data_IF_084964217473
#
_entry.id   IF_084964217473
#
_cell.length_a   1.000
_cell.length_b   1.000
_cell.length_c   1.000
_cell.angle_alpha   90.00
_cell.angle_beta   90.00
_cell.angle_gamma   90.00
#
_symmetry.space_group_name_H-M   'P 1'
#
loop_
_entity.id
_entity.type
_entity.pdbx_description
1 polymer ?
#
# COMPACT_ATOMS: atom_id res chain seq x y z
N UNK A 1 -31.39 -7.05 -9.23
CA UNK A 1 -30.77 -7.83 -10.53
C UNK A 1 -31.22 -9.45 -10.95
N UNK A 2 -31.83 -9.10 -12.12
CA UNK A 2 -32.32 -10.72 -12.85
C UNK A 2 -31.13 -11.45 -12.77
N UNK A 3 -31.78 -12.75 -12.21
CA UNK A 3 -30.71 -14.35 -11.81
C UNK A 3 -30.24 -14.35 -13.66
N UNK A 4 -29.06 -14.33 -13.30
CA UNK A 4 -27.87 -15.21 -14.66
C UNK A 4 -28.51 -16.82 -15.07
N UNK A 5 -28.91 -16.51 -16.22
CA UNK A 5 -29.13 -17.89 -16.85
C UNK A 5 -28.49 -17.62 -18.56
N UNK A 6 -28.35 -18.82 -18.40
CA UNK A 6 -27.04 -19.19 -19.33
C UNK A 6 -28.18 -20.24 -20.70
N UNK A 7 -27.77 -19.52 -21.48
CA UNK A 7 -28.45 -20.02 -23.10
C UNK A 7 -27.18 -20.78 -24.32
N UNK A 8 -27.46 -22.17 -24.61
CA UNK A 8 -27.03 -22.41 -25.82
C UNK A 8 -26.97 -21.68 -27.25
N UNK A 9 -26.32 -21.26 -28.00
CA UNK A 9 -26.77 -20.90 -29.33
C UNK A 9 -25.31 -21.03 -29.80
N UNK A 10 -25.45 -21.10 -31.65
CA UNK A 10 -24.73 -21.43 -32.35
C UNK A 10 -23.91 -20.64 -32.80
N UNK A 11 -22.43 -19.80 -32.69
CA UNK A 11 -21.31 -18.78 -33.12
C UNK A 11 -20.54 -19.33 -34.18
N UNK A 12 -20.60 -18.58 -35.12
CA UNK A 12 -18.99 -18.92 -36.02
C UNK A 12 -18.01 -18.20 -35.31
N UNK A 13 -16.96 -19.09 -34.89
CA UNK A 13 -15.79 -19.36 -34.39
C UNK A 13 -14.74 -17.88 -34.99
N UNK A 14 -15.53 -17.22 -36.26
CA UNK A 14 -14.11 -15.73 -36.21
C UNK A 14 -15.35 -14.80 -36.31
N UNK A 15 -16.15 -14.88 -35.57
CA UNK A 15 -17.01 -13.71 -35.34
C UNK A 15 -16.77 -13.16 -33.68
N UNK A 16 -16.23 -14.46 -32.89
CA UNK A 16 -16.32 -14.52 -31.57
C UNK A 16 -14.74 -13.17 -31.37
N UNK A 17 -15.32 -12.71 -30.32
CA UNK A 17 -14.09 -11.25 -30.20
C UNK A 17 -13.39 -11.54 -29.39
N UNK A 18 -12.31 -11.96 -28.99
CA UNK A 18 -10.96 -11.94 -27.70
C UNK A 18 -11.08 -10.99 -26.99
N UNK A 19 -11.11 -11.31 -25.52
CA UNK A 19 -10.72 -10.28 -24.33
C UNK A 19 -9.34 -9.76 -24.95
N UNK A 20 -9.52 -8.11 -24.23
CA UNK A 20 -7.68 -7.76 -24.60
C UNK A 20 -7.05 -7.83 -23.71
N UNK A 21 -7.13 -8.23 -22.51
CA UNK A 21 -6.41 -8.78 -21.33
C UNK A 21 -6.98 -9.83 -20.93
N UNK A 22 -6.20 -10.93 -20.97
CA UNK A 22 -6.29 -12.24 -20.51
C UNK A 22 -4.91 -12.78 -20.28
N UNK A 23 -5.37 -13.47 -18.26
CA UNK A 23 -3.96 -13.66 -18.01
C UNK A 23 -3.69 -15.12 -17.91
N UNK A 24 -4.19 -15.72 -19.20
CA UNK A 24 -3.86 -17.41 -19.39
C UNK A 24 -3.18 -17.47 -20.00
N UNK A 25 -2.13 -17.75 -19.61
CA UNK A 25 -1.00 -18.26 -20.84
C UNK A 25 -1.13 -20.19 -20.64
N UNK A 26 -0.65 -20.41 -22.36
CA UNK A 26 -0.34 -21.70 -22.16
C UNK A 26 0.99 -22.33 -23.05
N UNK A 27 1.51 -22.65 -22.42
CA UNK A 27 2.66 -23.54 -23.16
C UNK A 27 3.32 -23.88 -24.73
N UNK A 28 3.71 -23.94 -25.34
CA UNK A 28 3.63 -23.69 -26.48
C UNK A 28 3.20 -25.92 -26.91
N UNK A 29 3.87 -26.36 -26.09
CA UNK A 29 3.60 -28.16 -25.37
C UNK A 29 2.08 -28.01 -25.56
N UNK A 30 1.61 -27.12 -24.55
CA UNK A 30 -0.16 -27.16 -23.96
C UNK A 30 -0.43 -26.92 -25.03
N UNK A 31 -0.12 -25.91 -25.73
CA UNK A 31 -1.10 -25.16 -27.29
C UNK A 31 -1.20 -27.13 -28.36
N UNK A 32 -0.03 -27.68 -28.52
CA UNK A 32 0.40 -28.74 -29.12
C UNK A 32 -0.75 -29.99 -28.72
N UNK A 33 -0.44 -30.13 -27.63
CA UNK A 33 -1.70 -31.51 -26.86
C UNK A 33 -2.91 -30.97 -26.85
N UNK A 34 -3.23 -29.59 -27.00
CA UNK A 34 -4.60 -29.09 -27.11
C UNK A 34 -5.38 -29.35 -28.27
N UNK A 35 -4.09 -28.82 -29.43
CA UNK A 35 -4.88 -29.17 -31.35
C UNK A 35 -4.55 -30.62 -31.11
N UNK A 36 -3.92 -31.31 -30.41
CA UNK A 36 -4.31 -32.83 -30.85
C UNK A 36 -5.51 -33.54 -30.26
N UNK A 37 -5.95 -32.77 -29.18
CA UNK A 37 -7.16 -33.52 -28.20
C UNK A 37 -8.16 -32.87 -29.35
N UNK A 38 -8.53 -31.63 -29.86
CA UNK A 38 -9.08 -31.04 -30.80
C UNK A 38 -9.25 -31.55 -31.92
N UNK A 39 -8.18 -31.91 -32.56
CA UNK A 39 -8.61 -33.41 -33.71
C UNK A 39 -8.76 -34.71 -33.37
N UNK A 40 -8.78 -35.15 -32.11
CA UNK A 40 -9.79 -36.21 -32.02
C UNK A 40 -10.66 -36.50 -31.08
N UNK A 41 -10.86 -35.60 -30.77
CA UNK A 41 -12.21 -35.45 -30.14
C UNK A 41 -12.78 -34.28 -30.28
N UNK A 42 -12.99 -33.67 -31.16
CA UNK A 42 -13.40 -32.02 -31.26
C UNK A 42 -13.64 -31.54 -30.64
N UNK A 43 -14.27 -30.59 -30.47
CA UNK A 43 -14.59 -29.53 -29.16
C UNK A 43 -15.59 -29.76 -28.53
N UNK A 44 -15.41 -30.89 -26.94
CA UNK A 44 -16.03 -31.31 -25.89
C UNK A 44 -16.66 -30.10 -25.25
N UNK A 45 -15.57 -29.03 -24.68
CA UNK A 45 -16.25 -28.08 -23.67
C UNK A 45 -16.91 -26.98 -24.00
N UNK A 46 -17.82 -26.46 -24.04
CA UNK A 46 -18.37 -25.04 -25.28
C UNK A 46 -18.33 -24.36 -24.19
N UNK A 47 -17.53 -22.96 -25.30
CA UNK A 47 -17.22 -21.85 -24.63
C UNK A 47 -18.34 -20.97 -23.94
N UNK A 48 -17.84 -20.10 -23.30
CA UNK A 48 -18.76 -19.01 -23.48
C UNK A 48 -18.16 -17.39 -23.33
N UNK A 49 -19.51 -17.05 -24.22
CA UNK A 49 -19.29 -15.47 -24.12
C UNK A 49 -20.11 -14.76 -24.26
N UNK A 50 -20.05 -13.46 -23.96
CA UNK A 50 -21.31 -12.24 -23.25
C UNK A 50 -22.07 -11.96 -24.51
N UNK A 51 -22.99 -11.04 -24.19
CA UNK A 51 -24.02 -10.91 -25.59
C UNK A 51 -23.62 -9.75 -26.60
N UNK A 52 -22.55 -9.33 -26.51
CA UNK A 52 -21.67 -8.50 -27.63
C UNK A 52 -20.56 -9.79 -28.22
N UNK A 53 -20.88 -10.96 -28.01
CA UNK A 53 -19.85 -11.83 -28.87
C UNK A 53 -18.27 -12.07 -28.34
N UNK A 54 -18.05 -11.08 -26.82
CA UNK A 54 -16.92 -11.26 -26.35
C UNK A 54 -16.64 -12.75 -25.19
N UNK A 55 -15.35 -13.23 -25.65
CA UNK A 55 -15.16 -14.64 -24.51
C UNK A 55 -14.65 -13.91 -23.67
N UNK A 56 -15.40 -15.28 -22.46
CA UNK A 56 -15.23 -14.73 -21.30
C UNK A 56 -14.55 -16.13 -20.90
N UNK A 57 -14.55 -17.16 -21.45
CA UNK A 57 -14.10 -18.62 -21.13
C UNK A 57 -13.68 -19.51 -22.72
N UNK A 58 -12.48 -20.31 -22.90
CA UNK A 58 -12.53 -21.29 -23.54
C UNK A 58 -11.17 -20.30 -25.03
N UNK A 59 -11.01 -19.40 -24.72
CA UNK A 59 -9.93 -18.72 -25.49
C UNK A 59 -8.65 -19.43 -26.12
N UNK A 60 -8.36 -20.38 -25.21
CA UNK A 60 -7.26 -20.88 -25.96
C UNK A 60 -7.52 -21.85 -26.87
N UNK A 61 -8.78 -22.82 -26.68
CA UNK A 61 -9.38 -23.45 -27.24
C UNK A 61 -10.11 -23.00 -28.71
N UNK A 62 -10.38 -22.00 -28.61
CA UNK A 62 -10.92 -20.88 -30.23
C UNK A 62 -9.82 -20.48 -30.80
N UNK A 63 -8.40 -20.35 -30.15
CA UNK A 63 -7.33 -19.62 -31.21
C UNK A 63 -6.42 -21.16 -31.43
N UNK A 64 -6.63 -22.41 -30.96
CA UNK A 64 -6.33 -23.67 -31.60
C UNK A 64 -7.30 -24.26 -32.41
N UNK A 65 -8.52 -24.00 -32.68
CA UNK A 65 -9.62 -24.17 -33.80
C UNK A 65 -8.69 -22.77 -35.25
N UNK A 66 -8.90 -21.93 -34.49
CA UNK A 66 -8.55 -20.95 -35.48
C UNK A 66 -7.21 -21.28 -36.47
N UNK A 67 -6.02 -21.88 -35.52
CA UNK A 67 -4.59 -22.19 -36.12
C UNK A 67 -5.06 -23.70 -36.88
N UNK A 68 -5.98 -24.23 -36.69
CA UNK A 68 -6.35 -25.22 -37.26
C UNK A 68 -7.05 -25.25 -38.58
N UNK A 69 -7.41 -23.96 -38.95
CA UNK A 69 -8.47 -23.81 -40.20
C UNK A 69 -9.66 -23.99 -40.14
N UNK A 70 -10.31 -23.87 -38.57
CA UNK A 70 -11.62 -24.36 -38.67
C UNK A 70 -12.11 -22.73 -38.15
N UNK A 71 -11.43 -21.57 -38.47
CA UNK A 71 -12.44 -20.43 -37.79
C UNK A 71 -13.82 -20.12 -38.45
N UNK A 72 -14.20 -20.79 -39.89
CA UNK A 72 -15.79 -20.45 -40.42
C UNK A 72 -16.48 -21.68 -39.88
N UNK A 73 -15.98 -22.38 -39.09
CA UNK A 73 -17.04 -23.21 -37.84
C UNK A 73 -17.80 -22.67 -37.44
N UNK A 74 -19.73 -23.32 -37.43
CA UNK A 74 -20.29 -22.91 -36.55
C UNK A 74 -20.21 -23.85 -35.28
N UNK A 75 -20.05 -23.11 -33.83
CA UNK A 75 -20.01 -23.93 -32.94
C UNK A 75 -20.93 -23.40 -31.78
N UNK A 76 -20.94 -24.62 -30.59
CA UNK A 76 -22.08 -24.28 -29.85
C UNK A 76 -21.50 -23.70 -29.07
N UNK A 77 -21.78 -22.40 -28.29
CA UNK A 77 -21.40 -21.14 -27.25
C UNK A 77 -22.64 -21.14 -26.45
N UNK A 78 -22.34 -20.54 -25.19
CA UNK A 78 -23.25 -20.21 -23.64
C UNK A 78 -23.37 -18.89 -23.90
N UNK A 79 -24.32 -18.35 -23.78
CA UNK A 79 -24.66 -16.82 -23.67
C UNK A 79 -25.47 -16.61 -22.77
N UNK A 80 -25.69 -15.52 -21.91
CA UNK A 80 -26.33 -14.64 -20.84
C UNK A 80 -27.69 -14.47 -21.13
N UNK A 81 -28.39 -14.56 -20.53
CA UNK A 81 -29.57 -13.96 -20.74
C UNK A 81 -29.87 -12.23 -20.52
N UNK A 82 -28.50 -11.77 -20.35
CA UNK A 82 -28.49 -10.62 -20.06
C UNK A 82 -27.24 -10.05 -20.31
N UNK A 83 -26.83 -8.78 -20.86
CA UNK A 83 -25.38 -8.02 -20.80
C UNK A 83 -24.84 -8.41 -19.00
N UNK A 84 -23.53 -9.11 -19.14
CA UNK A 84 -22.86 -9.43 -18.00
C UNK A 84 -22.24 -7.01 -17.89
N UNK A 85 -22.08 -6.83 -16.80
CA UNK A 85 -21.01 -5.66 -15.92
C UNK A 85 -19.54 -6.11 -16.30
N UNK A 86 -18.85 -4.63 -16.44
CA UNK A 86 -17.62 -5.61 -16.49
C UNK A 86 -16.68 -6.05 -15.16
N UNK A 87 -17.53 -5.56 -14.23
CA UNK A 87 -17.52 -6.49 -12.41
C UNK A 87 -17.43 -8.19 -13.36
N UNK A 88 -18.77 -8.33 -13.33
CA UNK A 88 -19.16 -9.82 -13.63
C UNK A 88 -18.04 -10.27 -14.69
N UNK A 89 -17.78 -9.75 -15.70
CA UNK A 89 -17.30 -10.14 -17.18
C UNK A 89 -15.76 -10.71 -16.86
N UNK A 90 -15.31 -9.85 -15.62
CA UNK A 90 -13.93 -9.65 -14.94
C UNK A 90 -14.25 -11.08 -14.32
N UNK A 91 -14.44 -10.83 -13.07
CA UNK A 91 -14.79 -11.96 -12.36
C UNK A 91 -14.50 -13.20 -12.83
N UNK A 92 -15.82 -13.55 -13.62
CA UNK A 92 -16.37 -14.73 -14.22
C UNK A 92 -14.83 -15.25 -15.33
N UNK A 93 -14.47 -14.34 -16.07
CA UNK A 93 -13.07 -14.56 -16.88
C UNK A 93 -11.85 -15.32 -15.75
N UNK A 94 -11.52 -14.60 -14.73
CA UNK A 94 -10.87 -14.70 -13.36
C UNK A 94 -10.86 -16.46 -13.31
N UNK A 95 -12.06 -16.52 -12.22
CA UNK A 95 -12.58 -17.71 -12.10
C UNK A 95 -12.97 -18.67 -12.91
N UNK A 96 -12.84 -18.86 -14.11
CA UNK A 96 -13.06 -19.73 -15.14
C UNK A 96 -11.83 -20.41 -15.48
N UNK A 97 -10.74 -19.98 -15.09
CA UNK A 97 -9.30 -20.19 -15.72
C UNK A 97 -8.36 -20.32 -14.12
N UNK A 98 -9.31 -20.03 -13.27
CA UNK A 98 -8.57 -20.77 -12.30
C UNK A 98 -8.19 -22.58 -11.62
N UNK A 99 -8.67 -23.17 -12.42
CA UNK A 99 -8.45 -24.59 -12.11
C UNK A 99 -7.67 -24.92 -12.64
N UNK A 100 -6.42 -24.25 -13.76
CA UNK A 100 -5.31 -25.24 -14.64
C UNK A 100 -4.72 -23.86 -15.09
N UNK A 101 -3.49 -24.18 -15.58
CA UNK A 101 -2.81 -23.78 -16.21
C UNK A 101 -1.80 -22.82 -15.50
N UNK A 102 -0.74 -21.92 -16.32
CA UNK A 102 0.21 -20.62 -15.19
C UNK A 102 -0.82 -19.54 -15.78
N UNK A 103 -0.26 -18.77 -14.82
CA UNK A 103 -0.47 -17.15 -14.92
C UNK A 103 0.30 -16.02 -15.17
N UNK A 104 -0.23 -15.12 -16.37
CA UNK A 104 0.20 -14.25 -16.36
C UNK A 104 0.69 -13.17 -15.30
N UNK A 105 1.10 -12.92 -14.22
CA UNK A 105 0.98 -12.16 -13.34
C UNK A 105 1.40 -10.70 -13.52
N UNK A 106 2.00 -10.57 -14.84
CA UNK A 106 1.67 -9.04 -14.83
C UNK A 106 -0.02 -8.50 -15.31
N UNK A 107 -0.60 -9.20 -15.90
CA UNK A 107 -1.88 -9.03 -16.57
C UNK A 107 -3.09 -9.34 -15.16
N UNK A 108 -2.30 -10.03 -14.30
CA UNK A 108 -3.44 -10.37 -13.36
C UNK A 108 -3.01 -8.87 -12.48
N UNK A 109 -2.20 -8.59 -12.40
CA UNK A 109 -2.05 -6.83 -11.78
C UNK A 109 -3.17 -6.06 -12.76
N UNK A 110 -3.71 -6.01 -13.33
CA UNK A 110 -4.60 -5.07 -14.45
C UNK A 110 -6.11 -5.30 -13.61
N UNK A 111 -6.68 -6.46 -12.77
CA UNK A 111 -7.66 -6.43 -12.50
C UNK A 111 -8.03 -6.04 -10.74
N UNK A 112 -8.62 -5.87 -10.19
CA UNK A 112 -8.47 -5.25 -8.60
C UNK A 112 -8.84 -6.43 -7.87
N UNK A 113 -7.63 -6.18 -6.57
CA UNK A 113 -7.91 -7.38 -5.57
C UNK A 113 -9.27 -7.96 -5.13
N UNK A 114 -10.34 -7.44 -5.38
CA UNK A 114 -11.69 -7.83 -4.83
C UNK A 114 -12.04 -8.14 -6.11
N UNK A 115 -11.97 -8.39 -7.30
CA UNK A 115 -12.25 -9.32 -8.40
C UNK A 115 -11.68 -10.91 -8.21
N UNK A 116 -10.03 -10.31 -7.98
CA UNK A 116 -9.20 -11.73 -7.68
C UNK A 116 -9.56 -12.44 -6.42
N UNK A 117 -9.83 -12.07 -4.79
CA UNK A 117 -10.42 -12.68 -4.27
C UNK A 117 -11.48 -13.04 -4.73
N UNK A 118 -12.19 -12.38 -4.99
CA UNK A 118 -14.02 -13.52 -5.70
C UNK A 118 -14.28 -14.21 -6.35
N UNK A 119 -12.58 -14.52 -6.95
CA UNK A 119 -12.45 -15.48 -7.74
C UNK A 119 -11.88 -16.86 -7.31
N UNK A 120 -11.35 -16.26 -5.73
CA UNK A 120 -10.97 -17.57 -5.44
C UNK A 120 -9.04 -17.32 -5.10
N UNK A 121 -8.78 -16.74 -5.28
CA UNK A 121 -7.35 -16.06 -5.05
C UNK A 121 -7.58 -16.20 -3.62
N UNK A 122 -6.62 -16.44 -2.91
CA UNK A 122 -6.42 -16.23 -1.70
C UNK A 122 -5.10 -15.48 -1.04
N UNK A 123 -5.13 -15.00 0.41
CA UNK A 123 -4.03 -13.74 0.74
C UNK A 123 -2.77 -14.08 0.24
N UNK A 124 -2.51 -14.95 0.88
CA UNK A 124 -0.81 -15.83 0.19
C UNK A 124 -0.80 -16.13 -0.84
N UNK A 125 -1.63 -16.31 -1.86
CA UNK A 125 -1.39 -16.39 -3.49
C UNK A 125 -1.41 -14.42 -3.98
N UNK A 126 -2.33 -13.67 -3.20
CA UNK A 126 -2.68 -12.50 -3.63
C UNK A 126 -1.13 -12.09 -3.59
N UNK A 127 -0.50 -11.95 -2.26
CA UNK A 127 0.78 -11.33 -1.63
C UNK A 127 2.36 -11.71 -2.37
N UNK A 128 2.11 -13.12 -2.58
CA UNK A 128 3.19 -14.05 -3.64
C UNK A 128 3.41 -13.49 -4.80
N UNK A 129 2.50 -12.54 -5.81
CA UNK A 129 2.54 -12.23 -6.82
C UNK A 129 2.70 -10.79 -6.93
N UNK A 130 1.77 -10.43 -6.07
CA UNK A 130 1.98 -8.62 -5.91
C UNK A 130 3.34 -8.28 -5.81
N UNK A 131 3.77 -8.78 -4.83
CA UNK A 131 5.26 -8.28 -3.84
C UNK A 131 6.07 -9.02 -3.90
N UNK A 132 6.38 -9.57 -5.39
CA UNK A 132 7.00 -10.21 -5.66
C UNK A 132 8.52 -9.21 -6.50
N UNK A 133 7.73 -8.32 -7.02
CA UNK A 133 8.37 -7.33 -7.82
C UNK A 133 8.57 -6.07 -7.42
N UNK A 134 7.48 -5.71 -6.69
CA UNK A 134 7.16 -4.56 -6.16
C UNK A 134 8.25 -3.84 -4.92
N UNK A 135 9.35 -3.25 -5.57
CA UNK A 135 10.53 -2.16 -4.47
C UNK A 135 10.04 -0.90 -4.48
N UNK A 136 9.87 -0.50 -3.18
CA UNK A 136 9.86 0.74 -3.00
C UNK A 136 11.03 1.92 -3.58
N UNK A 137 10.61 2.67 -4.40
CA UNK A 137 12.19 3.54 -4.80
C UNK A 137 11.61 4.87 -4.36
N UNK A 138 12.80 5.65 -4.19
CA UNK A 138 12.80 7.17 -4.23
C UNK A 138 12.10 7.81 -5.54
N UNK A 139 10.52 8.53 -4.86
CA UNK A 139 9.93 9.42 -5.96
C UNK A 139 10.69 10.62 -6.59
N UNK A 140 11.94 10.93 -6.52
CA UNK A 140 12.73 12.27 -6.76
C UNK A 140 12.18 13.30 -6.30
N UNK A 141 10.96 13.58 -5.27
CA UNK A 141 10.08 14.56 -5.18
C UNK A 141 11.16 15.66 -3.74
N UNK A 142 11.40 16.77 -4.78
CA UNK A 142 11.60 17.66 -3.79
C UNK A 142 11.09 18.33 -2.67
N UNK A 143 10.90 17.86 -1.39
CA UNK A 143 9.58 18.34 -0.86
C UNK A 143 10.24 20.00 -0.42
N UNK A 144 11.37 20.59 -0.15
CA UNK A 144 11.58 21.74 0.14
C UNK A 144 11.11 22.84 -0.77
N UNK A 145 11.89 22.20 -2.05
CA UNK A 145 11.72 23.03 -3.22
C UNK A 145 10.02 23.03 -3.53
N UNK A 146 9.12 22.25 -3.43
CA UNK A 146 7.51 22.31 -3.38
C UNK A 146 6.90 23.02 -1.95
N UNK A 147 7.47 22.78 -0.92
CA UNK A 147 6.95 23.57 -0.18
C UNK A 147 7.16 24.85 -0.20
N UNK A 148 8.11 25.44 -1.09
CA UNK A 148 8.61 26.86 -0.91
C UNK A 148 7.87 27.62 -1.88
N UNK A 149 7.09 26.85 -3.07
CA UNK A 149 6.19 27.23 -3.95
C UNK A 149 4.44 27.65 -2.92
N UNK A 150 4.50 27.08 -1.86
CA UNK A 150 3.04 26.98 -1.06
C UNK A 150 2.54 28.19 -0.62
N UNK A 151 2.92 29.20 -1.00
CA UNK A 151 2.76 30.63 -0.37
C UNK A 151 1.46 30.61 0.45
N UNK A 152 0.31 30.19 -0.28
CA UNK A 152 -1.36 29.91 -0.18
C UNK A 152 -1.32 29.14 -0.26
N UNK A 153 -1.76 27.73 1.02
CA UNK A 153 -2.49 26.82 0.62
C UNK A 153 -3.79 26.71 0.34
N UNK A 154 -4.44 25.93 -0.56
CA UNK A 154 -5.87 25.44 -1.05
C UNK A 154 -6.29 24.37 -0.32
N UNK A 155 -5.78 24.24 1.08
CA UNK A 155 -6.83 22.94 1.84
C UNK A 155 -6.11 23.72 2.62
N UNK A 156 -7.94 23.40 3.19
CA UNK A 156 -8.12 23.96 4.66
C UNK A 156 -8.40 23.03 5.92
N UNK A 157 -8.15 23.74 7.30
CA UNK A 157 -8.75 22.62 8.00
C UNK A 157 -10.22 21.88 7.82
N UNK A 158 -10.66 20.97 8.04
CA UNK A 158 -11.47 20.05 7.94
C UNK A 158 -11.99 19.52 6.60
N UNK A 159 -10.85 19.72 5.48
CA UNK A 159 -11.25 19.24 4.37
C UNK A 159 -10.81 17.95 3.85
N UNK A 160 -11.26 17.05 3.03
CA UNK A 160 -10.77 15.56 3.26
C UNK A 160 -10.48 15.37 1.65
N UNK A 161 -9.16 15.33 1.74
CA UNK A 161 -8.48 15.10 0.22
C UNK A 161 -8.66 13.17 -0.02
N UNK A 162 -8.95 13.18 -1.02
CA UNK A 162 -9.01 11.79 -1.77
C UNK A 162 -7.66 11.61 -3.24
N UNK A 163 -7.00 10.76 -3.05
CA UNK A 163 -5.50 10.59 -3.81
C UNK A 163 -5.92 9.07 -4.13
N UNK A 164 -6.66 9.00 -5.39
CA UNK A 164 -6.96 7.39 -5.74
C UNK A 164 -7.49 6.73 -4.69
N UNK A 165 -6.61 5.46 -4.30
CA UNK A 165 -7.36 5.05 -2.88
C UNK A 165 -7.22 5.31 -1.62
N UNK A 166 -5.88 6.51 -1.49
CA UNK A 166 -5.65 7.36 -0.19
C UNK A 166 -6.94 8.35 0.26
N UNK A 167 -6.36 8.48 1.34
CA UNK A 167 -7.27 9.88 1.87
C UNK A 167 -6.49 10.10 3.67
N UNK A 168 -6.43 11.37 2.81
CA UNK A 168 -6.22 12.51 3.99
C UNK A 168 -6.96 13.55 4.37
N UNK A 169 -7.28 13.51 5.63
CA UNK A 169 -7.69 14.99 6.45
C UNK A 169 -7.00 15.88 6.95
N UNK A 170 -7.04 17.24 6.73
CA UNK A 170 -6.60 18.24 7.48
C UNK A 170 -7.56 18.25 8.63
N UNK A 171 -6.56 17.56 9.69
CA UNK A 171 -7.30 17.81 10.90
C UNK A 171 -6.21 17.36 11.84
N UNK A 172 -6.57 17.27 13.26
CA UNK A 172 -5.36 17.03 14.37
C UNK A 172 -5.53 15.27 14.68
N UNK A 173 -4.39 14.91 14.57
CA UNK A 173 -4.43 13.29 15.11
C UNK A 173 -4.95 13.02 16.65
N UNK A 174 -5.40 13.94 17.39
CA UNK A 174 -5.58 13.83 18.79
C UNK A 174 -6.99 14.09 18.85
N UNK A 175 -7.53 14.42 17.65
CA UNK A 175 -9.10 14.30 17.41
C UNK A 175 -9.89 12.91 17.08
N UNK A 176 -10.56 12.14 18.18
CA UNK A 176 -10.83 10.91 18.00
C UNK A 176 -12.05 11.28 16.87
N UNK A 177 -13.01 11.94 16.99
CA UNK A 177 -13.96 12.60 15.36
C UNK A 177 -14.01 12.57 14.32
N UNK A 178 -12.76 13.33 14.09
CA UNK A 178 -12.05 13.81 12.83
C UNK A 178 -11.80 12.65 12.64
N UNK A 179 -10.92 11.64 13.24
CA UNK A 179 -10.26 10.26 13.21
C UNK A 179 -11.70 9.25 12.61
N UNK A 180 -12.62 9.36 13.17
CA UNK A 180 -13.36 8.26 13.19
C UNK A 180 -14.12 9.25 11.76
N UNK A 181 -14.53 10.16 11.37
CA UNK A 181 -14.94 10.70 10.40
C UNK A 181 -14.25 10.46 8.77
N UNK A 182 -12.71 10.11 9.17
CA UNK A 182 -12.14 10.12 7.73
C UNK A 182 -12.09 8.67 7.90
N UNK A 183 -12.21 7.11 8.74
CA UNK A 183 -12.39 5.87 7.90
C UNK A 183 -13.74 5.87 7.50
N UNK A 184 -14.90 6.36 8.17
CA UNK A 184 -16.30 6.16 7.79
C UNK A 184 -16.35 5.20 7.75
N UNK A 185 -16.45 4.24 8.61
CA UNK A 185 -16.59 2.81 8.70
C UNK A 185 -15.49 1.70 8.26
N UNK A 186 -14.65 1.95 7.44
CA UNK A 186 -13.19 1.28 7.24
C UNK A 186 -12.35 1.12 8.39
N UNK A 187 -11.80 -0.20 8.24
CA UNK A 187 -10.52 -0.01 9.42
C UNK A 187 -9.07 -0.19 9.12
N UNK A 188 -8.40 0.26 9.33
CA UNK A 188 -7.15 0.05 9.35
C UNK A 188 -6.17 -1.79 10.02
N UNK A 189 -5.60 -2.27 9.33
CA UNK A 189 -4.65 -3.13 9.61
C UNK A 189 -2.92 -3.07 10.40
N UNK A 190 -2.81 -1.91 10.16
CA UNK A 190 -1.57 -1.73 10.65
C UNK A 190 -1.51 -0.09 10.75
N UNK A 191 -1.37 0.06 11.47
CA UNK A 191 -1.06 1.96 12.17
C UNK A 191 0.78 1.90 12.33
N UNK A 192 0.79 2.92 11.48
CA UNK A 192 2.60 3.36 11.09
C UNK A 192 2.82 4.92 10.96
N UNK A 193 3.29 5.53 12.41
CA UNK A 193 2.62 6.74 12.45
C UNK A 193 4.52 7.34 13.24
N UNK A 194 4.73 8.36 12.47
CA UNK A 194 5.89 9.01 13.05
C UNK A 194 5.45 10.37 13.24
N UNK A 195 5.19 10.56 14.79
CA UNK A 195 4.87 11.75 15.57
C UNK A 195 6.18 13.02 15.75
N UNK A 196 6.02 14.45 16.14
CA UNK A 196 7.10 15.06 16.85
C UNK A 196 7.36 14.21 17.61
N UNK A 197 9.19 14.38 17.56
CA UNK A 197 10.07 13.83 18.53
C UNK A 197 9.92 14.75 19.66
N UNK A 198 9.56 15.38 20.17
CA UNK A 198 9.99 16.83 21.54
C UNK A 198 11.73 16.92 21.55
N UNK A 199 12.18 17.14 20.80
CA UNK A 199 13.21 17.12 20.77
C UNK A 199 13.59 18.41 20.72
N UNK A 200 12.55 19.19 20.77
CA UNK A 200 13.38 21.31 20.69
C UNK A 200 12.74 21.55 18.78
N UNK A 201 12.80 21.19 18.73
CA UNK A 201 13.12 21.14 16.67
C UNK A 201 12.09 22.97 17.07
N UNK A 202 13.19 23.76 16.37
CA UNK A 202 12.18 25.10 15.63
C UNK A 202 11.87 24.65 14.70
N UNK A 203 10.79 24.36 14.21
CA UNK A 203 9.76 24.53 12.56
C UNK A 203 10.22 25.54 12.18
N UNK A 204 9.71 26.78 12.78
CA UNK A 204 10.24 28.34 12.36
C UNK A 204 11.19 28.86 12.03
N UNK A 205 12.61 27.76 12.38
CA UNK A 205 13.79 28.52 12.04
C UNK A 205 14.49 27.14 11.53
N UNK A 206 14.54 26.78 10.26
CA UNK A 206 15.07 25.89 9.64
C UNK A 206 16.69 25.72 10.19
N UNK A 207 16.84 24.41 10.21
CA UNK A 207 18.34 23.61 10.25
C UNK A 207 19.24 24.32 9.89
N UNK A 208 20.25 25.40 9.74
CA UNK A 208 21.20 25.00 8.91
C UNK A 208 21.05 26.83 8.29
N UNK A 209 20.46 27.59 8.64
CA UNK A 209 20.52 28.97 8.31
C UNK A 209 19.25 29.02 6.96
N UNK A 210 18.41 27.80 6.75
CA UNK A 210 18.00 28.01 5.63
C UNK A 210 15.88 28.24 6.41
N UNK A 211 15.26 28.90 5.56
CA UNK A 211 13.72 29.34 6.44
C UNK A 211 12.84 28.58 6.85
N UNK A 212 12.30 28.49 7.38
CA UNK A 212 10.98 28.38 7.92
C UNK A 212 10.04 27.29 6.82
N UNK A 213 10.01 26.25 7.74
CA UNK A 213 9.43 24.68 7.47
C UNK A 213 7.74 24.91 7.37
N UNK A 214 7.35 26.14 7.81
CA UNK A 214 5.89 25.90 7.53
C UNK A 214 4.80 25.38 8.44
N UNK A 215 4.75 25.57 9.87
CA UNK A 215 4.77 24.52 10.60
C UNK A 215 5.02 25.13 12.04
N UNK A 216 3.76 25.85 13.24
CA UNK A 216 3.71 25.91 14.48
C UNK A 216 3.65 24.57 14.83
N UNK A 217 4.09 23.77 15.29
CA UNK A 217 4.46 22.15 16.14
C UNK A 217 5.43 22.69 17.49
N UNK A 218 4.40 22.59 18.63
CA UNK A 218 5.33 22.59 20.17
C UNK A 218 6.02 21.25 20.10
N UNK A 219 7.45 21.23 20.28
CA UNK A 219 8.65 20.50 20.24
C UNK A 219 9.08 20.06 21.42
N UNK A 220 8.26 21.05 22.25
CA UNK A 220 9.53 21.10 23.29
C UNK A 220 7.88 21.15 24.31
N UNK A 221 7.26 19.95 24.49
CA UNK A 221 6.15 19.66 25.89
C UNK A 221 7.43 19.19 27.25
N UNK A 222 6.80 19.23 28.27
CA UNK A 222 6.80 18.69 29.12
C UNK A 222 7.00 16.95 28.63
N UNK A 223 7.48 16.42 29.13
CA UNK A 223 7.35 14.72 29.67
C UNK A 223 6.07 14.12 29.45
N UNK A 224 5.18 14.49 30.70
CA UNK A 224 4.10 14.52 30.75
C UNK A 224 2.98 14.50 30.02
N UNK A 225 2.89 16.72 29.35
CA UNK A 225 2.23 16.89 28.27
C UNK A 225 2.61 15.89 26.71
N UNK A 226 3.75 15.45 26.80
CA UNK A 226 4.14 14.65 25.59
C UNK A 226 3.51 13.22 25.71
N UNK A 227 3.66 12.88 26.83
CA UNK A 227 3.25 11.19 26.69
C UNK A 227 2.02 11.50 27.12
N UNK A 228 1.10 12.81 27.53
CA UNK A 228 -0.59 12.75 26.89
C UNK A 228 -0.71 13.28 26.03
N UNK A 229 0.13 13.76 24.83
CA UNK A 229 0.10 13.94 23.48
C UNK A 229 -0.19 12.81 22.44
N UNK A 230 1.12 11.83 22.89
CA UNK A 230 0.70 10.47 22.54
C UNK A 230 -0.13 9.51 22.95
N UNK A 231 -0.62 9.25 23.91
CA UNK A 231 -1.74 9.12 24.55
C UNK A 231 -3.00 9.43 23.83
N UNK A 232 -3.47 10.21 23.77
CA UNK A 232 -4.56 10.82 22.77
C UNK A 232 -4.31 10.73 21.18
N UNK A 233 -3.29 10.63 20.44
CA UNK A 233 -3.08 9.89 19.23
C UNK A 233 -3.46 9.18 19.36
N UNK A 234 -2.81 7.81 20.20
CA UNK A 234 -3.11 6.50 19.98
C UNK A 234 -4.57 6.22 20.97
N UNK A 235 -5.53 6.66 21.28
CA UNK A 235 -6.59 6.87 21.73
C UNK A 235 -7.59 6.99 20.28
N UNK A 236 -7.34 8.27 19.75
CA UNK A 236 -7.68 8.33 18.41
C UNK A 236 -7.96 7.61 17.40
N UNK A 237 -6.78 6.84 17.96
CA UNK A 237 -6.25 5.50 16.15
C UNK A 237 -7.04 4.58 16.60
N UNK A 238 -7.26 3.53 17.98
CA UNK A 238 -7.78 2.34 18.42
C UNK A 238 -8.90 1.96 17.74
N UNK A 239 -9.87 3.13 17.84
CA UNK A 239 -11.32 2.56 17.29
C UNK A 239 -11.40 2.50 15.88
N UNK A 240 -10.67 2.71 15.09
CA UNK A 240 -10.49 2.37 13.54
C UNK A 240 -9.63 1.43 13.33
N UNK A 241 -8.90 1.06 14.10
CA UNK A 241 -8.03 -0.77 14.01
C UNK A 241 -8.57 -2.31 13.52
N UNK A 242 -8.44 -1.98 13.18
CA UNK A 242 -8.83 -4.07 13.45
C UNK A 242 -8.81 -4.63 14.88
N UNK A 243 -9.46 -5.91 14.69
CA UNK A 243 -8.58 -6.52 16.55
C UNK A 243 -6.91 -7.22 16.01
N UNK A 244 -6.81 -7.33 15.32
CA UNK A 244 -5.13 -7.57 14.52
C UNK A 244 -5.02 -6.73 13.88
N UNK A 245 -3.74 -6.30 14.57
CA UNK A 245 -3.20 -5.08 14.06
C UNK A 245 -1.72 -4.98 14.39
N UNK A 246 -0.84 -4.86 13.61
CA UNK A 246 0.91 -4.37 13.47
C UNK A 246 0.61 -2.18 14.17
N UNK A 247 1.33 -2.23 15.08
CA UNK A 247 1.23 -0.92 15.47
C UNK A 247 3.05 -0.31 15.87
N UNK A 248 3.48 0.82 14.95
CA UNK A 248 4.42 0.89 14.54
C UNK A 248 4.22 2.12 14.92
N UNK A 249 5.02 3.09 16.09
CA UNK A 249 5.36 4.58 16.16
C UNK A 249 6.97 4.89 16.64
N UNK A 250 7.24 5.74 14.91
CA UNK A 250 9.01 6.44 15.42
C UNK A 250 8.97 7.30 16.70
N UNK A 251 10.14 7.44 17.16
CA UNK A 251 10.61 8.54 18.53
C UNK A 251 12.19 8.26 18.21
N UNK A 252 12.40 9.59 19.10
CA UNK A 252 13.35 10.04 19.87
C UNK A 252 14.01 8.65 20.85
N UNK A 253 15.23 8.54 20.98
CA UNK A 253 15.30 7.81 21.86
C UNK A 253 15.56 7.60 23.49
N UNK A 254 15.51 9.23 23.58
CA UNK A 254 14.69 10.13 25.25
C UNK A 254 13.29 9.20 25.50
N UNK A 255 12.66 8.79 24.36
CA UNK A 255 11.10 8.92 24.97
C UNK A 255 10.56 7.22 24.46
N UNK A 256 11.01 6.36 24.07
CA UNK A 256 11.20 5.31 23.78
C UNK A 256 10.06 4.70 25.07
N UNK A 257 10.33 4.75 26.02
CA UNK A 257 9.93 4.50 27.64
C UNK A 257 8.66 4.79 27.68
N UNK A 258 8.28 6.25 26.98
CA UNK A 258 6.61 6.63 27.05
C UNK A 258 6.22 5.86 26.02
N UNK A 259 6.24 5.33 24.71
CA UNK A 259 5.26 4.62 23.73
C UNK A 259 5.53 3.18 24.51
N UNK A 260 6.59 2.63 25.42
CA UNK A 260 6.24 1.52 25.38
C UNK A 260 5.48 1.09 26.71
N UNK A 261 5.64 2.10 27.71
CA UNK A 261 4.81 2.65 28.75
C UNK A 261 3.22 2.68 28.49
N UNK A 262 2.60 3.46 27.18
CA UNK A 262 1.49 3.71 26.99
C UNK A 262 0.69 2.03 25.49
N UNK A 263 1.81 1.97 25.28
CA UNK A 263 1.59 0.24 24.64
C UNK A 263 0.58 -0.46 25.34
N UNK A 264 1.58 -0.64 26.72
CA UNK A 264 1.13 -1.81 27.94
C UNK A 264 -0.08 -1.57 28.41
N UNK A 265 -0.19 -0.05 28.85
CA UNK A 265 -1.54 0.63 29.34
C UNK A 265 -2.73 0.65 28.22
N UNK A 266 -2.88 0.42 27.20
CA UNK A 266 -3.48 0.32 26.13
C UNK A 266 -3.23 -1.10 25.80
N UNK A 267 -2.94 -1.98 26.03
CA UNK A 267 -3.23 -3.35 25.74
C UNK A 267 -2.57 -3.94 24.27
N UNK A 268 -1.37 -3.01 23.81
CA UNK A 268 -1.16 -3.03 22.89
C UNK A 268 0.41 -3.90 23.02
N UNK A 269 0.81 -4.65 23.00
CA UNK A 269 2.20 -5.69 23.27
C UNK A 269 3.01 -5.32 22.25
N UNK A 270 3.70 -5.26 23.68
CA UNK A 270 5.28 -4.73 23.21
C UNK A 270 5.97 -6.23 22.39
N UNK A 271 6.52 -6.11 21.14
CA UNK A 271 7.26 -6.47 20.78
C UNK A 271 8.56 -6.34 20.40
N UNK A 272 9.33 -5.66 20.06
CA UNK A 272 10.59 -4.60 19.46
C UNK A 272 10.87 -3.29 19.50
N UNK A 273 12.23 -3.17 19.58
CA UNK A 273 12.25 -1.81 19.18
C UNK A 273 12.79 -1.89 18.03
N UNK A 274 12.35 -1.43 16.84
CA UNK A 274 12.87 -1.45 15.53
C UNK A 274 14.42 -0.49 15.26
N UNK A 275 15.43 -0.24 15.03
CA UNK A 275 16.44 1.02 14.54
C UNK A 275 17.06 1.09 13.44
N UNK A 276 16.74 2.06 12.73
CA UNK A 276 16.86 3.00 11.59
C UNK A 276 18.31 3.38 11.89
N UNK A 277 19.20 2.61 10.89
CA UNK A 277 20.89 2.82 11.38
C UNK A 277 20.83 4.09 10.15
N UNK A 278 21.78 5.20 10.01
CA UNK A 278 21.71 6.10 9.35
C UNK A 278 23.07 6.31 8.54
N UNK A 279 23.18 6.31 7.24
CA UNK A 279 24.83 5.92 7.11
C UNK A 279 25.41 7.28 7.47
N UNK A 280 25.12 8.20 8.27
CA UNK A 280 25.77 9.38 9.11
C UNK A 280 25.42 10.13 9.98
N UNK A 281 26.45 10.26 10.91
CA UNK A 281 26.18 10.48 12.61
C UNK A 281 26.07 12.43 12.92
N UNK A 282 25.11 12.35 13.17
CA UNK A 282 25.40 13.96 13.57
C UNK A 282 25.87 14.31 14.93
N UNK A 283 27.01 15.04 15.47
CA UNK A 283 27.66 15.27 16.41
C UNK A 283 26.94 16.26 17.15
N UNK A 284 26.67 16.12 18.40
CA UNK A 284 26.01 16.50 19.36
C UNK A 284 27.17 17.05 20.23
N UNK A 285 27.13 18.66 20.55
CA UNK A 285 28.27 18.99 21.64
C UNK A 285 28.51 18.33 22.99
N UNK A 286 29.56 17.97 24.01
CA UNK A 286 29.21 18.15 24.92
C UNK A 286 28.78 16.08 24.84
N UNK A 287 28.70 15.42 23.87
CA UNK A 287 28.44 13.84 24.03
C UNK A 287 29.42 13.29 23.32
N UNK A 288 29.71 11.79 24.29
CA UNK A 288 30.66 10.98 23.84
C UNK A 288 30.50 10.48 22.44
N UNK A 289 29.31 9.91 21.94
CA UNK A 289 28.89 9.42 20.84
C UNK A 289 28.02 9.76 19.92
N UNK A 290 28.55 10.04 18.53
CA UNK A 290 27.54 10.76 17.49
C UNK A 290 26.12 10.09 17.13
N UNK A 291 25.03 10.95 17.39
CA UNK A 291 23.52 10.41 16.90
C UNK A 291 23.81 9.51 15.09
N UNK A 292 23.75 8.27 15.11
CA UNK A 292 23.28 7.30 13.79
C UNK A 292 22.18 6.79 14.18
N UNK A 293 21.25 6.97 15.11
CA UNK A 293 20.23 6.19 14.90
C UNK A 293 18.70 6.61 15.50
N UNK A 294 17.89 6.07 14.73
CA UNK A 294 16.23 6.71 14.67
C UNK A 294 15.82 5.37 15.12
N UNK A 295 14.76 5.40 16.37
CA UNK A 295 13.93 4.37 16.88
C UNK A 295 11.99 4.47 16.38
N UNK A 296 11.68 3.04 16.26
CA UNK A 296 10.35 2.50 16.09
C UNK A 296 9.94 1.70 16.91
N UNK A 297 9.20 2.02 18.07
CA UNK A 297 8.26 1.24 18.66
C UNK A 297 7.69 0.26 18.07
N UNK A 298 7.82 -1.14 17.88
CA UNK A 298 6.87 -1.95 17.63
C UNK A 298 5.89 -2.80 18.37
N UNK A 299 4.69 -2.72 18.25
CA UNK A 299 3.14 -3.81 19.07
C UNK A 299 2.48 -4.19 18.44
N UNK A 300 1.98 -5.51 18.84
CA UNK A 300 0.76 -5.89 17.88
C UNK A 300 -0.97 -5.96 19.10
N UNK A 301 -1.43 -5.67 17.94
CA UNK A 301 -3.02 -5.72 18.72
C UNK A 301 -3.43 -7.65 18.14
N UNK A 302 -3.99 -7.93 19.10
CA UNK A 302 -4.47 -9.70 18.48
C UNK A 302 -2.97 -10.21 17.97
N UNK A 303 -3.64 -10.89 17.14
CA UNK A 303 -2.63 -11.70 16.03
C UNK A 303 -2.80 -11.36 14.07
N UNK A 304 -2.12 -10.14 14.11
CA UNK A 304 -2.25 -9.65 13.33
C UNK A 304 -1.61 -10.93 11.86
N UNK A 305 -1.63 -10.60 10.64
CA UNK A 305 -1.15 -10.79 9.72
C UNK A 305 0.89 -10.86 9.81
N UNK A 306 1.03 -11.66 8.93
CA UNK A 306 2.65 -11.50 8.45
C UNK A 306 3.02 -12.81 7.23
N UNK A 307 3.47 -11.36 6.39
CA UNK A 307 4.16 -12.11 4.49
C UNK A 307 4.81 -13.53 4.89
N UNK A 308 4.53 -14.61 4.51
CA UNK A 308 5.47 -15.86 4.12
C UNK A 308 6.50 -15.25 3.38
N UNK A 309 6.25 -14.48 2.05
CA UNK A 309 7.60 -13.69 1.51
C UNK A 309 8.32 -13.60 2.11
N UNK A 310 8.42 -12.79 3.07
CA UNK A 310 9.39 -11.97 4.11
C UNK A 310 9.86 -13.26 5.24
N UNK A 311 10.78 -14.12 4.90
CA UNK A 311 11.25 -15.15 6.26
C UNK A 311 11.98 -14.09 7.02
N UNK A 312 11.64 -14.54 8.10
CA UNK A 312 12.03 -14.17 9.38
C UNK A 312 13.69 -14.42 9.99
N UNK A 313 14.36 -13.30 9.49
CA UNK A 313 15.71 -13.73 10.17
C UNK A 313 16.28 -14.07 11.59
N UNK A 314 16.70 -15.18 12.25
CA UNK A 314 16.44 -15.19 13.61
C UNK A 314 17.58 -14.14 14.41
N UNK A 315 18.85 -13.46 14.04
CA UNK A 315 19.36 -12.86 15.00
C UNK A 315 20.49 -11.57 14.12
N UNK A 316 20.79 -10.56 14.22
CA UNK A 316 21.47 -9.85 13.92
C UNK A 316 23.20 -10.56 13.57
N UNK A 317 22.88 -10.43 12.41
CA UNK A 317 24.25 -11.51 12.06
C UNK A 317 25.52 -10.43 11.31
N UNK A 318 26.46 -10.10 12.13
CA UNK A 318 27.42 -9.01 11.80
C UNK A 318 28.50 -9.42 10.48
N UNK A 319 27.95 -8.74 9.54
CA UNK A 319 28.31 -9.14 7.80
C UNK A 319 29.97 -8.99 8.36
N UNK A 320 30.91 -8.40 9.27
CA UNK A 320 32.31 -8.24 9.18
C UNK A 320 32.90 -9.50 10.28
N UNK A 321 31.44 -10.00 10.67
CA UNK A 321 31.88 -11.30 11.46
C UNK A 321 32.09 -12.72 10.77
N UNK A 322 31.95 -12.80 9.67
CA UNK A 322 31.64 -13.60 8.37
C UNK A 322 29.88 -14.12 8.87
N UNK A 323 29.05 -13.93 8.81
CA UNK A 323 28.50 -14.85 9.59
C UNK A 323 27.17 -14.12 8.81
N UNK A 324 27.08 -12.73 7.60
CA UNK A 324 25.96 -11.93 7.04
C UNK A 324 25.82 -12.91 5.98
N UNK A 325 24.96 -13.50 5.70
CA UNK A 325 24.81 -13.22 4.14
C UNK A 325 24.36 -11.74 3.34
N UNK A 326 23.63 -11.97 1.87
CA UNK A 326 22.42 -10.70 1.78
C UNK A 326 21.57 -10.90 2.30
N UNK A 327 20.63 -12.07 2.70
CA UNK A 327 19.43 -11.70 3.61
C UNK A 327 19.23 -11.35 4.55
N UNK A 328 20.38 -10.13 5.37
CA UNK A 328 20.67 -9.46 6.32
C UNK A 328 19.53 -7.98 6.43
N UNK A 329 19.20 -7.85 4.86
CA UNK A 329 18.06 -6.75 4.25
C UNK A 329 16.90 -6.79 4.96
N UNK A 330 16.71 -7.60 5.12
CA UNK A 330 14.51 -7.70 4.69
C UNK A 330 14.25 -8.17 6.22
N UNK A 331 14.47 -8.86 6.89
CA UNK A 331 13.67 -8.91 8.09
C UNK A 331 14.35 -8.43 9.71
N UNK A 332 15.11 -8.09 9.96
CA UNK A 332 16.18 -7.39 11.02
C UNK A 332 14.91 -6.16 11.97
N UNK A 333 15.08 -5.84 12.90
CA UNK A 333 14.69 -4.78 13.93
C UNK A 333 15.84 -3.66 13.56
N UNK A 334 16.65 -3.94 12.72
CA UNK A 334 17.63 -2.73 12.22
C UNK A 334 17.44 -3.03 10.67
N UNK A 335 16.83 -1.32 10.38
CA UNK A 335 16.71 -0.99 9.14
C UNK A 335 18.35 0.06 8.89
N UNK A 336 18.66 -0.33 7.81
CA UNK A 336 20.12 0.30 6.75
C UNK A 336 19.25 0.66 5.55
N UNK A 337 18.74 1.90 5.58
CA UNK A 337 18.51 2.53 4.48
C UNK A 337 19.72 4.12 4.45
N UNK A 338 19.78 4.47 3.44
CA UNK A 338 20.45 5.28 2.99
C UNK A 338 19.56 6.77 3.79
N UNK A 339 20.30 7.81 3.79
CA UNK A 339 19.62 8.69 4.60
C UNK A 339 19.86 10.03 2.76
N UNK A 340 18.72 10.60 2.37
CA UNK A 340 19.00 11.46 1.29
C UNK A 340 20.00 12.21 1.47
N UNK A 341 21.03 12.26 0.39
CA UNK A 341 22.60 13.02 0.40
C UNK A 341 21.99 14.26 0.53
N UNK A 342 23.01 15.04 1.73
CA UNK A 342 22.72 16.20 2.13
C UNK A 342 22.23 17.35 1.31
N UNK A 343 22.74 17.90 0.12
CA UNK A 343 22.08 18.36 -0.84
C UNK A 343 20.66 18.21 -1.47
N UNK A 344 20.58 16.72 -1.27
CA UNK A 344 18.45 16.56 -1.62
C UNK A 344 17.41 16.22 0.14
N UNK A 345 18.85 16.69 0.79
CA UNK A 345 17.88 16.50 2.42
C UNK A 345 17.44 18.03 3.13
N UNK A 346 15.92 18.66 2.43
CA UNK A 346 15.75 19.36 2.80
C UNK A 346 14.27 19.44 3.49
N UNK A 347 14.13 18.30 4.63
CA UNK A 347 13.50 18.50 6.10
C UNK A 347 14.23 17.95 7.04
N UNK A 348 14.16 18.25 8.53
CA UNK A 348 15.09 17.35 9.22
C UNK A 348 14.03 16.34 9.72
N UNK A 349 13.27 15.72 9.07
CA UNK A 349 12.67 14.65 9.47
C UNK A 349 12.09 13.74 8.55
N UNK A 350 12.67 14.47 7.28
CA UNK A 350 11.85 13.22 5.97
C UNK A 350 12.26 11.98 6.00
N UNK A 351 11.94 11.21 5.82
CA UNK A 351 12.06 9.63 5.55
C UNK A 351 11.93 9.31 4.25
N UNK A 352 12.87 8.58 3.77
CA UNK A 352 13.11 7.86 2.15
C UNK A 352 12.06 6.57 2.49
N UNK A 353 11.05 6.71 1.06
CA UNK A 353 9.92 5.93 1.49
C UNK A 353 10.24 4.61 1.49
N UNK A 354 11.24 4.33 1.07
CA UNK A 354 12.52 2.66 1.17
C UNK A 354 12.33 2.12 2.61
N UNK A 355 12.39 3.39 3.21
CA UNK A 355 12.54 2.91 4.83
C UNK A 355 11.58 2.03 5.33
N UNK A 356 9.78 2.77 4.30
CA UNK A 356 8.55 2.00 4.98
C UNK A 356 8.45 0.78 4.67
N UNK A 357 9.06 0.34 3.45
CA UNK A 357 8.97 -1.33 2.07
C UNK A 357 9.27 -1.92 3.25
N UNK A 358 9.82 -2.43 4.59
CA UNK A 358 9.93 -3.77 5.26
C UNK A 358 9.08 -4.05 5.58
N UNK A 359 8.22 -2.97 6.60
CA UNK A 359 7.31 -2.96 7.92
C UNK A 359 6.45 -3.48 6.52
N UNK A 360 5.74 -2.66 5.64
CA UNK A 360 4.86 -2.51 4.69
C UNK A 360 4.35 -4.06 3.98
N UNK A 361 5.70 -4.85 3.40
CA UNK A 361 5.63 -5.63 2.80
C UNK A 361 5.52 -7.28 3.80
N UNK A 362 6.10 -6.73 4.85
CA UNK A 362 6.02 -8.10 6.14
C UNK A 362 5.07 -8.03 6.67
N UNK A 363 3.86 -6.87 6.78
CA UNK A 363 3.35 -6.75 8.13
C UNK A 363 1.54 -6.71 7.41
N UNK A 364 1.63 -6.45 6.00
CA UNK A 364 -0.13 -5.95 5.39
C UNK A 364 0.00 -6.99 4.09
N UNK A 365 -1.27 -7.05 3.70
CA UNK A 365 -1.51 -7.53 2.52
C UNK A 365 -1.83 -6.61 1.51
N UNK A 366 -1.89 -6.85 0.02
CA UNK A 366 -2.56 -5.52 -0.70
C UNK A 366 -3.74 -5.27 -1.08
N UNK A 367 -3.76 -4.08 -0.93
CA UNK A 367 -5.24 -3.47 -0.29
C UNK A 367 -5.55 -3.44 1.08
N UNK A 368 -4.82 -3.25 1.71
CA UNK A 368 -5.04 -3.52 3.18
C UNK A 368 -4.87 -1.72 3.35
N UNK A 369 -5.49 -1.60 4.56
CA UNK A 369 -5.01 0.44 5.05
C UNK A 369 -4.38 0.41 6.10
N UNK A 370 -3.45 0.91 5.69
CA UNK A 370 -2.78 1.97 6.75
C UNK A 370 -2.94 3.23 6.86
N UNK A 371 -3.22 3.17 8.62
CA UNK A 371 -3.39 4.79 9.46
C UNK A 371 -1.91 5.14 9.70
N UNK A 372 -1.63 6.51 9.30
CA UNK A 372 -0.74 7.20 9.55
C UNK A 372 -0.98 8.79 9.79
N UNK A 373 -1.16 8.79 11.21
CA UNK A 373 -1.79 9.95 12.14
C UNK A 373 -0.49 11.43 11.39
N UNK A 374 0.34 11.17 11.16
CA UNK A 374 1.38 12.31 10.65
C UNK A 374 1.63 12.39 9.32
N UNK A 375 0.84 12.39 8.43
CA UNK A 375 1.45 12.28 6.82
C UNK A 375 2.62 12.88 6.50
N UNK A 376 2.85 14.60 7.26
CA UNK A 376 3.99 15.15 6.91
C UNK A 376 4.09 15.00 5.53
N UNK A 377 5.20 15.12 4.69
CA UNK A 377 6.01 15.20 3.66
C UNK A 377 5.37 13.69 2.79
N UNK A 378 3.93 12.95 3.28
CA UNK A 378 3.71 11.55 2.76
C UNK A 378 4.45 10.78 2.40
N UNK A 379 5.42 10.31 2.69
CA UNK A 379 6.34 9.27 2.46
C UNK A 379 5.96 8.25 2.72
N UNK A 380 5.04 7.90 3.34
CA UNK A 380 4.45 6.29 3.66
C UNK A 380 3.44 6.00 2.39
N UNK A 381 2.68 7.23 2.08
CA UNK A 381 1.45 7.18 1.26
C UNK A 381 2.45 6.98 -0.11
N UNK A 382 3.45 7.39 -0.60
CA UNK A 382 4.13 7.04 -1.75
C UNK A 382 4.56 5.66 -1.74
N UNK A 383 5.33 4.68 -0.43
CA UNK A 383 5.89 3.98 -0.38
C UNK A 383 4.07 2.57 -0.62
N UNK A 384 3.21 2.92 -0.10
CA UNK A 384 2.06 2.41 -0.07
C UNK A 384 1.33 2.32 -1.29
N UNK A 385 1.50 3.27 -1.90
CA UNK A 385 0.92 3.39 -3.41
C UNK A 385 1.93 2.54 -4.45
N UNK A 386 3.14 2.53 -4.26
CA UNK A 386 3.89 1.70 -4.96
C UNK A 386 3.81 0.13 -4.82
N UNK A 387 3.55 -0.05 -3.72
CA UNK A 387 3.21 -1.37 -2.89
C UNK A 387 1.50 -1.55 -3.32
N UNK A 388 0.76 -0.47 -3.78
CA UNK A 388 -0.53 -1.35 -3.81
C UNK A 388 -0.82 -1.43 -2.31
N UNK A 389 -0.83 -0.97 -1.57
CA UNK A 389 -1.61 -0.47 -0.23
C UNK A 389 -2.01 0.91 -0.20
N UNK A 390 -3.10 1.02 0.42
CA UNK A 390 -4.25 2.35 0.47
C UNK A 390 -3.51 3.19 1.93
N UNK A 391 -3.27 4.61 2.59
CA UNK A 391 -3.16 5.05 3.23
C UNK A 391 -4.22 6.04 3.56
N UNK A 392 -5.09 5.87 5.04
CA UNK A 392 -5.94 6.72 5.35
C UNK A 392 -4.78 7.92 6.30
N UNK A 393 -5.21 9.21 6.61
CA UNK A 393 -3.94 9.99 7.25
C UNK A 393 -4.58 10.95 7.62
N UNK A 394 -3.93 11.63 8.85
CA UNK A 394 -4.47 12.58 9.02
C UNK A 394 -3.12 14.16 9.05
N UNK A 395 -2.94 15.47 9.06
CA UNK A 395 -2.38 16.39 8.63
C UNK A 395 -2.78 17.71 9.49
N UNK A 396 -2.10 18.40 10.01
CA UNK A 396 -2.94 19.26 10.78
C UNK A 396 -2.46 20.81 10.27
N UNK A 397 -1.10 20.46 8.90
CA UNK A 397 -0.18 21.35 7.99
C UNK A 397 -1.40 21.47 7.22
N UNK A 398 -2.35 22.67 6.67
CA UNK A 398 -2.48 23.26 5.34
C UNK A 398 -1.56 22.76 4.08
N UNK A 399 -0.26 23.26 4.34
CA UNK A 399 0.45 23.41 3.67
C UNK A 399 1.32 22.45 2.87
N UNK A 400 1.72 20.99 4.69
CA UNK A 400 1.50 19.55 4.15
C UNK A 400 0.88 18.98 3.27
N UNK A 401 -0.83 19.02 3.61
CA UNK A 401 -2.12 18.81 2.59
C UNK A 401 -1.56 18.67 1.34
N UNK A 402 -1.52 20.70 0.96
CA UNK A 402 -0.95 20.49 -0.36
C UNK A 402 0.39 20.04 -1.32
N UNK A 403 0.92 19.42 -0.15
CA UNK A 403 2.64 18.99 -0.21
C UNK A 403 2.13 17.65 -1.05
N UNK A 404 1.29 16.95 0.02
CA UNK A 404 0.90 15.77 -0.52
C UNK A 404 0.48 15.52 -1.62
N UNK A 405 -0.92 16.32 -1.89
CA UNK A 405 -1.34 16.46 -3.43
C UNK A 405 -0.36 16.55 -4.39
N UNK A 406 0.22 17.39 -4.34
CA UNK A 406 1.11 17.73 -5.36
C UNK A 406 2.48 16.40 -5.65
N UNK A 407 2.80 15.46 -4.46
CA UNK A 407 3.61 14.57 -4.48
C UNK A 407 3.09 13.33 -4.97
N UNK A 408 1.29 12.82 -4.64
CA UNK A 408 0.85 12.23 -5.39
C UNK A 408 0.64 12.15 -7.08
N UNK A 409 -0.16 13.39 -7.59
CA UNK A 409 -0.18 14.04 -8.19
C UNK A 409 0.94 13.43 -9.61
N UNK A 410 2.37 14.22 -8.60
CA UNK A 410 3.80 14.09 -9.66
C UNK A 410 3.83 12.06 -9.67
N UNK A 411 3.69 11.55 -8.86
CA UNK A 411 3.83 9.86 -8.52
C UNK A 411 3.11 8.95 -9.58
N UNK A 412 1.69 9.89 -9.66
CA UNK A 412 0.58 8.55 -10.32
C UNK A 412 0.40 9.40 -11.62
N UNK A 413 0.56 10.98 -11.58
CA UNK A 413 -0.32 11.01 -13.29
C UNK A 413 -1.74 11.35 -12.66
N UNK A 414 -2.29 11.44 -11.76
CA UNK A 414 -3.69 11.14 -11.25
C UNK A 414 -3.90 12.90 -10.29
N UNK A 415 -5.49 12.73 -10.45
CA UNK A 415 -5.69 14.17 -10.18
C UNK A 415 -6.10 14.05 -8.70
N UNK A 416 -5.48 14.68 -7.28
CA UNK A 416 -6.36 14.87 -6.41
C UNK A 416 -7.89 14.94 -6.16
N UNK A 417 -8.86 14.74 -5.14
CA UNK A 417 -9.96 15.38 -5.00
C UNK A 417 -9.99 15.86 -3.70
N UNK A 418 -10.41 17.44 -3.82
CA UNK A 418 -10.60 17.87 -2.57
C UNK A 418 -11.74 17.94 -2.09
N UNK A 419 -12.69 17.59 -0.69
CA UNK A 419 -13.96 17.60 -0.17
C UNK A 419 -13.96 18.75 0.88
N UNK A 420 -14.98 20.03 0.09
CA UNK A 420 -14.73 20.78 1.22
C UNK A 420 -15.25 20.90 2.31
N UNK A 421 -14.98 21.57 3.28
CA UNK A 421 -15.58 21.18 4.91
C UNK A 421 -16.46 20.29 5.39
N UNK A 422 -15.23 18.73 4.85
CA UNK A 422 -15.69 17.66 5.22
C UNK A 422 -15.82 17.22 6.50
N UNK A 423 -15.35 17.45 7.20
CA UNK A 423 -14.98 17.57 8.83
C UNK A 423 -15.05 19.12 9.10
N UNK A 424 -15.61 19.60 10.16
CA UNK A 424 -16.05 20.81 11.69
C UNK A 424 -15.37 20.35 12.71
N UNK A 425 -14.37 20.95 13.19
CA UNK A 425 -13.78 20.90 14.71
C UNK A 425 -14.96 21.68 15.54
N UNK A 426 -14.82 20.68 16.44
CA UNK A 426 -15.86 20.96 17.82
C UNK A 426 -15.21 21.81 18.61
#
# INVERSE_FOLDING_TARGET
MQKLKWTTVKKRISDLIPQKINPRQISDKQMSDLKKSLKKYNLVEIPVIDLDDKILAGHQRLIALKVLGRGDEQIDVRVPNRKLTDKEAKQYLIASNKLGGDWDYDLLKHFNLEILSDAGFDDMELVSFWDKENESIDDDFDVEKEVKKIHNPTTERGDLIIMGDHRLLCASATDSNAVLKLFSGDNASMYYSDPPFNIGLSYDKGVGNNSNYGGNVDDSKTPEAYKEFINQTLQSALPVLTNDTHVFMWCDEAWVWVFQTLYNELNIKNRRLNIWLKNNSSPTPQVAFNKATEFCVYGTIGKPFLSSNVKNLNEIQNKEAGTGNDLFEYVTNVWATKRLAGNKYNHPTEKNPELHEKAILRCTKPGDIIFDSFSGSASTMVCAEQLGRKVYSTELSEVFCDLAIRRYEKLTGKKAKVIKNYYEEV
#
